data_IF_105031508838
#
_entry.id   IF_105031508838
#
_cell.length_a   1.000
_cell.length_b   1.000
_cell.length_c   1.000
_cell.angle_alpha   90.00
_cell.angle_beta   90.00
_cell.angle_gamma   90.00
#
_symmetry.space_group_name_H-M   'P 1'
#
loop_
_entity.id
_entity.type
_entity.pdbx_description
1 polymer ?
#
# COMPACT_ATOMS: atom_id res chain seq x y z
N UNK A 1 -9.91 0.24 -6.15
CA UNK A 1 -8.56 0.55 -6.51
C UNK A 1 -7.49 -0.68 -7.51
N UNK A 2 -8.05 -2.19 -7.38
CA UNK A 2 -7.63 -2.91 -7.62
C UNK A 2 -7.80 -3.53 -9.20
N UNK A 3 -9.37 -2.77 -9.49
CA UNK A 3 -9.69 -2.56 -10.69
C UNK A 3 -8.96 -1.68 -11.68
N UNK A 4 -8.27 -0.67 -11.14
CA UNK A 4 -8.12 0.20 -11.95
C UNK A 4 -5.92 -0.04 -11.99
N UNK A 5 -5.42 -0.74 -11.08
CA UNK A 5 -4.43 -1.48 -11.38
C UNK A 5 -4.26 -2.26 -12.50
N UNK A 6 -5.07 -3.42 -12.33
CA UNK A 6 -5.21 -4.41 -13.81
C UNK A 6 -5.63 -3.81 -14.85
N UNK A 7 -6.52 -2.73 -15.06
CA UNK A 7 -6.59 -2.30 -16.05
C UNK A 7 -5.85 -1.55 -16.85
N UNK A 8 -4.75 -1.45 -16.25
CA UNK A 8 -3.74 -0.65 -16.41
C UNK A 8 -2.21 -1.43 -16.85
N UNK A 9 -2.26 -2.02 -16.06
CA UNK A 9 -1.36 -3.46 -16.19
C UNK A 9 -0.89 -3.78 -17.50
N UNK A 10 0.13 -3.72 -18.05
CA UNK A 10 0.36 -4.10 -19.61
C UNK A 10 0.11 -5.40 -20.16
N UNK A 11 -0.46 -5.66 -21.69
CA UNK A 11 -0.71 -6.83 -21.47
C UNK A 11 0.59 -7.75 -21.19
N UNK A 12 0.74 -9.43 -20.54
CA UNK A 12 1.86 -10.35 -20.68
C UNK A 12 2.51 -9.87 -18.92
N UNK A 13 2.10 -8.61 -18.77
CA UNK A 13 2.81 -8.59 -17.27
C UNK A 13 1.23 -8.65 -16.18
N UNK A 14 2.01 -8.79 -14.92
CA UNK A 14 1.46 -9.16 -13.53
C UNK A 14 1.85 -8.22 -12.45
N UNK A 15 0.50 -7.52 -11.51
CA UNK A 15 1.04 -6.49 -10.78
C UNK A 15 0.98 -7.96 -9.32
N UNK A 16 1.83 -7.03 -8.66
CA UNK A 16 1.77 -7.38 -7.14
C UNK A 16 1.94 -6.58 -5.99
N UNK A 17 0.24 -6.06 -5.42
CA UNK A 17 0.23 -5.61 -4.54
C UNK A 17 1.09 -6.03 -3.23
N UNK A 18 1.20 -5.50 -1.99
CA UNK A 18 2.01 -5.87 -0.90
C UNK A 18 0.88 -5.03 -0.13
N UNK A 19 0.36 -5.83 0.87
CA UNK A 19 -0.81 -5.30 1.40
C UNK A 19 -0.37 -5.41 3.51
N UNK A 20 -0.78 -5.00 4.07
CA UNK A 20 -0.30 -4.82 5.61
C UNK A 20 -1.59 -5.81 6.36
N UNK A 21 -1.67 -6.41 7.98
CA UNK A 21 -2.60 -7.21 8.03
C UNK A 21 -3.78 -6.66 8.62
N UNK A 22 -4.07 -5.12 8.27
CA UNK A 22 -5.10 -4.24 8.51
C UNK A 22 -6.78 -5.11 8.21
N UNK A 23 -7.91 -5.49 9.27
CA UNK A 23 -8.76 -6.34 9.37
C UNK A 23 -9.59 -6.17 8.26
N UNK A 24 -9.46 -4.99 7.32
CA UNK A 24 -10.68 -5.11 5.92
C UNK A 24 -9.65 -5.48 4.81
N UNK A 25 -8.26 -5.60 5.01
CA UNK A 25 -7.27 -6.30 3.67
C UNK A 25 -7.52 -7.63 3.55
N UNK A 26 -8.61 -8.42 3.31
CA UNK A 26 -8.97 -9.63 3.21
C UNK A 26 -8.18 -10.56 2.16
N UNK A 27 -7.90 -11.77 2.22
CA UNK A 27 -7.29 -12.28 1.04
C UNK A 27 -8.27 -12.90 -0.38
N UNK A 28 -9.54 -12.33 -0.45
CA UNK A 28 -9.77 -12.54 -1.24
C UNK A 28 -10.50 -11.39 -1.98
N UNK A 29 -9.74 -10.20 -1.99
CA UNK A 29 -9.92 -8.99 -2.44
C UNK A 29 -9.52 -9.11 -4.13
N UNK A 30 -8.30 -9.69 -4.74
CA UNK A 30 -7.70 -9.90 -5.89
C UNK A 30 -8.02 -11.07 -6.51
N UNK A 31 -8.73 -12.22 -6.27
CA UNK A 31 -9.63 -13.39 -6.44
C UNK A 31 -10.38 -13.07 -8.04
N UNK A 32 -10.81 -12.08 -8.32
CA UNK A 32 -11.35 -11.44 -9.01
C UNK A 32 -10.73 -10.91 -10.90
N UNK A 33 -9.13 -10.73 -10.49
CA UNK A 33 -8.40 -9.77 -11.36
C UNK A 33 -6.99 -11.69 -11.62
N UNK A 34 -7.08 -11.59 -13.12
CA UNK A 34 -5.63 -12.91 -13.27
C UNK A 34 -4.42 -12.25 -13.45
N UNK A 35 -4.65 -11.13 -13.53
CA UNK A 35 -2.71 -9.81 -13.90
C UNK A 35 -2.45 -9.48 -12.53
N UNK A 36 -3.18 -9.87 -11.17
CA UNK A 36 -3.36 -8.93 -9.87
C UNK A 36 -2.64 -9.80 -9.05
N UNK A 37 -1.64 -9.84 -8.10
CA UNK A 37 -1.71 -10.98 -7.09
C UNK A 37 -1.33 -9.47 -5.67
N UNK A 38 -1.54 -10.47 -4.61
CA UNK A 38 -1.79 -9.83 -2.85
C UNK A 38 -0.73 -10.29 -2.75
N UNK A 39 0.29 -10.03 -1.77
CA UNK A 39 1.43 -10.28 -1.31
C UNK A 39 1.07 -9.79 0.35
N UNK A 40 0.77 -10.47 1.55
CA UNK A 40 0.57 -9.86 2.90
C UNK A 40 1.91 -9.88 3.87
N UNK A 41 1.28 -8.95 3.79
CA UNK A 41 2.99 -8.61 4.84
C UNK A 41 2.77 -9.65 6.35
N UNK A 42 3.85 -10.21 6.92
CA UNK A 42 3.40 -10.84 8.46
C UNK A 42 3.52 -9.55 9.41
N UNK A 43 2.56 -10.00 10.43
CA UNK A 43 2.04 -9.29 11.59
C UNK A 43 3.30 -8.79 12.04
N UNK A 44 3.06 -7.48 12.59
CA UNK A 44 3.93 -6.45 13.01
C UNK A 44 4.70 -6.15 12.34
N UNK A 45 5.11 -6.60 11.22
CA UNK A 45 6.36 -5.85 10.48
C UNK A 45 5.78 -4.57 9.23
N UNK A 46 6.26 -3.17 10.43
CA UNK A 46 6.22 -2.03 9.58
C UNK A 46 7.06 -1.95 8.64
N UNK A 47 8.59 -2.23 9.24
CA UNK A 47 9.68 -1.90 8.57
C UNK A 47 9.32 -2.73 6.82
N UNK A 48 8.92 -3.54 6.69
CA UNK A 48 8.54 -4.66 5.03
C UNK A 48 7.78 -4.00 4.63
N UNK A 49 6.74 -2.60 5.02
CA UNK A 49 5.93 -1.68 4.23
C UNK A 49 6.28 -0.33 3.96
N UNK A 50 6.34 -0.63 2.55
CA UNK A 50 7.04 0.55 1.61
C UNK A 50 6.46 2.16 2.06
N UNK A 51 4.84 2.00 2.30
CA UNK A 51 4.52 3.32 2.62
C UNK A 51 4.58 3.88 4.29
N UNK A 52 5.32 2.85 4.82
CA UNK A 52 6.04 3.61 6.20
C UNK A 52 7.22 4.69 5.89
N UNK A 53 7.82 4.77 4.87
CA UNK A 53 9.09 5.54 4.74
C UNK A 53 8.42 6.79 4.42
N UNK A 54 7.35 6.71 3.34
CA UNK A 54 6.33 8.10 2.73
C UNK A 54 5.82 8.92 3.92
N UNK A 55 5.39 8.19 5.31
CA UNK A 55 4.63 8.59 5.83
C UNK A 55 5.52 9.17 6.82
N UNK A 56 6.87 8.33 7.46
CA UNK A 56 7.80 9.27 7.93
C UNK A 56 8.27 10.52 7.46
N UNK A 57 8.38 10.67 6.31
CA UNK A 57 8.98 12.07 5.52
C UNK A 57 7.69 12.77 5.60
N UNK A 58 6.28 12.60 5.26
CA UNK A 58 5.06 13.44 5.66
C UNK A 58 5.09 13.93 7.25
N UNK A 59 5.64 13.25 8.33
CA UNK A 59 5.59 13.99 9.45
C UNK A 59 5.87 14.21 10.13
N UNK A 60 7.43 14.43 9.50
CA UNK A 60 9.18 14.80 9.76
C UNK A 60 8.76 16.21 9.08
N UNK A 61 7.92 16.91 7.43
CA UNK A 61 8.22 17.45 6.93
C UNK A 61 6.83 18.57 6.74
N UNK A 62 6.10 17.97 6.51
CA UNK A 62 4.84 18.37 6.41
C UNK A 62 3.45 18.61 7.36
N UNK A 63 3.73 17.38 8.68
CA UNK A 63 2.64 17.51 9.52
C UNK A 63 3.22 16.98 11.06
N UNK A 64 4.32 17.98 11.15
CA UNK A 64 5.01 18.02 12.62
C UNK A 64 4.32 19.20 12.89
N UNK A 65 3.84 19.35 14.35
CA UNK A 65 3.47 20.49 15.03
C UNK A 65 4.63 21.81 14.97
N UNK A 66 4.32 22.40 13.98
CA UNK A 66 4.65 23.48 13.47
C UNK A 66 4.26 24.76 14.60
N UNK A 67 4.88 25.87 15.53
CA UNK A 67 4.57 26.81 15.68
C UNK A 67 4.76 28.09 14.67
N UNK A 68 3.53 28.95 14.60
CA UNK A 68 3.78 29.62 13.11
C UNK A 68 3.86 30.76 14.00
N UNK A 69 4.65 31.97 13.77
CA UNK A 69 4.62 33.14 14.29
C UNK A 69 3.52 33.89 13.72
N UNK A 70 2.62 35.11 14.80
CA UNK A 70 2.20 35.62 14.15
C UNK A 70 2.49 37.01 12.99
#
# INVERSE_FOLDING_TARGET
>A
HLKQISSVTEKGRHAVVIMDGAGWHTDDVAHQFENVSIIKLPPYSPELNPIEQVWRWLRQRCLANQSFRD
#
